data_IF_215645583301
#
_entry.id   IF_215645583301
#
_cell.length_a   1.000
_cell.length_b   1.000
_cell.length_c   1.000
_cell.angle_alpha   90.00
_cell.angle_beta   90.00
_cell.angle_gamma   90.00
#
_symmetry.space_group_name_H-M   'P 1'
#
loop_
_entity.id
_entity.type
_entity.pdbx_description
1 polymer ?
#
# COMPACT_ATOMS: atom_id res chain seq x y z
N UNK A 1 14.68 3.31 10.72
CA UNK A 1 14.88 2.33 9.43
C UNK A 1 14.82 3.11 8.47
N UNK A 2 15.89 3.35 7.29
CA UNK A 2 15.01 4.06 6.28
C UNK A 2 14.46 3.32 5.02
N UNK A 3 13.31 3.61 4.57
CA UNK A 3 12.67 3.07 3.44
C UNK A 3 13.13 3.19 2.33
N UNK A 4 13.28 2.65 1.05
CA UNK A 4 13.64 3.35 -0.57
C UNK A 4 12.59 4.64 -1.01
N UNK A 5 11.45 4.47 -0.35
CA UNK A 5 10.55 5.43 -1.10
C UNK A 5 10.83 6.60 -0.59
N UNK A 6 11.89 7.34 0.45
CA UNK A 6 11.69 8.39 0.69
C UNK A 6 12.54 9.33 -0.37
N UNK A 7 13.66 8.74 -0.75
CA UNK A 7 13.89 9.31 -2.16
C UNK A 7 13.59 9.78 -2.81
N UNK A 8 12.55 8.34 -3.61
CA UNK A 8 11.84 8.56 -4.45
C UNK A 8 10.56 9.61 -4.34
N UNK A 9 9.93 9.96 -3.12
CA UNK A 9 9.19 11.04 -2.49
C UNK A 9 9.63 12.06 -2.80
N UNK A 10 10.64 12.42 -1.89
CA UNK A 10 11.49 13.89 -2.23
C UNK A 10 11.74 14.25 -3.98
N UNK A 11 12.09 13.15 -5.10
CA UNK A 11 12.42 13.86 -6.25
C UNK A 11 10.98 13.71 -6.93
N UNK A 12 10.11 13.54 -6.90
CA UNK A 12 8.88 13.85 -7.14
C UNK A 12 8.19 14.93 -6.76
N UNK A 13 8.35 15.53 -5.59
CA UNK A 13 8.84 16.59 -5.20
C UNK A 13 9.01 18.03 -5.20
N UNK A 14 9.94 17.69 -5.32
CA UNK A 14 11.46 18.84 -6.00
C UNK A 14 11.40 19.04 -7.57
N UNK A 15 11.21 17.58 -8.20
CA UNK A 15 11.92 17.62 -9.54
C UNK A 15 10.64 17.96 -10.94
N UNK A 16 9.22 16.95 -9.72
CA UNK A 16 8.40 16.92 -11.63
C UNK A 16 7.10 18.22 -10.50
N UNK A 17 6.79 18.71 -9.12
CA UNK A 17 6.05 19.66 -8.94
C UNK A 17 4.85 18.80 -8.79
N UNK A 18 4.80 17.80 -8.08
CA UNK A 18 3.41 16.97 -8.06
C UNK A 18 3.45 16.77 -6.71
N UNK A 19 2.05 16.76 -6.57
CA UNK A 19 1.11 16.35 -5.14
C UNK A 19 1.64 14.38 -5.77
N UNK A 20 2.53 13.92 -3.91
CA UNK A 20 2.51 12.73 -3.87
C UNK A 20 1.53 11.39 -2.76
N UNK A 21 0.77 10.91 -3.63
CA UNK A 21 0.10 9.90 -3.01
C UNK A 21 0.54 8.70 -2.95
N UNK A 22 0.83 8.68 -1.30
CA UNK A 22 1.42 7.05 -0.54
C UNK A 22 0.49 6.24 -0.03
N UNK A 23 0.09 5.26 -0.69
CA UNK A 23 -0.60 4.63 -0.61
C UNK A 23 -0.16 2.70 -0.11
N UNK A 24 -1.07 1.83 0.59
CA UNK A 24 -0.70 0.63 0.86
C UNK A 24 -1.13 -0.04 2.10
N UNK A 25 -0.72 -0.75 2.76
CA UNK A 25 -1.76 -1.89 3.70
C UNK A 25 -1.28 -0.76 4.93
N UNK A 26 -2.29 -0.81 5.78
CA UNK A 26 -1.99 -0.52 7.45
C UNK A 26 -0.59 -0.61 7.86
N UNK A 27 -0.07 -0.03 8.49
CA UNK A 27 0.97 -0.37 9.23
C UNK A 27 2.42 -0.89 8.41
N UNK A 28 1.81 -0.47 7.15
CA UNK A 28 3.20 -0.36 6.30
C UNK A 28 4.30 0.57 6.25
N UNK A 29 4.18 1.53 7.13
CA UNK A 29 4.92 2.36 7.01
C UNK A 29 4.56 3.72 6.43
N UNK A 30 3.76 3.98 5.89
CA UNK A 30 3.66 5.38 5.22
C UNK A 30 3.70 6.45 5.84
N UNK A 31 2.72 6.77 7.07
CA UNK A 31 2.63 7.74 8.01
C UNK A 31 4.48 7.85 8.13
N UNK A 32 5.75 7.14 9.06
CA UNK A 32 7.17 7.03 8.81
C UNK A 32 7.31 7.82 7.66
N UNK A 33 7.28 7.01 6.67
CA UNK A 33 7.88 7.79 5.35
C UNK A 33 7.70 9.26 5.01
N UNK A 34 6.60 9.79 5.18
CA UNK A 34 6.08 10.99 5.19
C UNK A 34 6.33 11.79 5.81
N UNK A 35 6.94 11.29 7.59
CA UNK A 35 7.76 12.01 8.48
C UNK A 35 8.83 12.30 8.26
N UNK A 36 9.56 11.06 7.71
CA UNK A 36 11.31 11.32 7.52
C UNK A 36 11.09 12.25 6.53
N UNK A 37 10.50 12.19 4.90
CA UNK A 37 10.42 13.59 4.36
C UNK A 37 10.69 14.48 4.85
N UNK A 38 10.00 15.10 5.64
CA UNK A 38 9.62 16.36 6.14
C UNK A 38 10.70 16.87 7.25
N UNK A 39 10.98 16.02 7.88
CA UNK A 39 11.78 16.07 8.78
C UNK A 39 13.04 17.22 8.83
N UNK A 40 13.78 17.44 8.00
CA UNK A 40 14.77 18.40 7.28
C UNK A 40 14.17 19.65 7.02
N UNK A 41 12.71 20.03 6.98
CA UNK A 41 12.25 21.68 7.11
C UNK A 41 11.30 21.43 7.95
N UNK A 42 11.80 22.35 8.74
CA UNK A 42 10.80 22.64 10.31
C UNK A 42 9.37 23.19 9.68
N UNK A 43 9.45 24.02 8.29
CA UNK A 43 8.41 24.80 7.63
C UNK A 43 7.22 23.98 7.48
N UNK A 44 7.47 22.45 6.99
CA UNK A 44 6.64 21.14 6.95
C UNK A 44 5.53 21.12 8.38
N UNK A 45 4.34 20.90 7.84
CA UNK A 45 3.18 20.27 8.47
C UNK A 45 2.63 19.06 8.35
N UNK A 46 2.42 18.28 9.15
CA UNK A 46 1.32 16.94 9.49
C UNK A 46 0.37 17.52 9.78
N UNK A 47 -0.72 16.76 9.45
CA UNK A 47 -2.09 16.80 10.12
C UNK A 47 -2.64 15.45 9.57
N UNK A 48 -3.39 14.78 10.93
CA UNK A 48 -3.99 14.03 10.57
C UNK A 48 -6.11 13.82 10.87
N UNK A 49 -6.26 13.22 9.72
CA UNK A 49 -7.56 13.37 9.64
C UNK A 49 -8.85 12.74 10.76
N UNK A 50 -7.80 11.83 11.64
CA UNK A 50 -8.66 11.18 12.51
C UNK A 50 -8.66 11.78 13.70
N UNK A 51 -7.64 12.94 13.58
CA UNK A 51 -7.52 14.00 15.10
C UNK A 51 -8.30 15.33 14.59
N UNK A 52 -9.31 15.59 15.60
CA UNK A 52 -10.49 16.47 15.64
C UNK A 52 -10.06 17.87 15.31
N UNK A 53 -8.67 18.39 16.00
CA UNK A 53 -7.70 19.33 15.69
C UNK A 53 -7.87 19.74 14.04
N UNK A 54 -6.96 19.24 14.03
CA UNK A 54 -6.36 18.99 12.53
C UNK A 54 -7.73 18.82 11.25
N UNK A 55 -8.30 18.22 11.58
CA UNK A 55 -9.86 18.61 11.05
C UNK A 55 -10.03 19.46 11.09
N UNK A 56 -10.35 20.69 12.07
CA UNK A 56 -10.86 21.98 12.23
C UNK A 56 -9.71 22.85 11.42
N UNK A 57 -8.57 22.29 11.07
CA UNK A 57 -7.62 23.29 10.79
C UNK A 57 -7.66 22.85 9.30
N UNK A 58 -7.75 21.96 8.11
CA UNK A 58 -8.03 21.54 7.07
C UNK A 58 -8.92 22.38 6.50
N UNK A 59 -10.44 22.26 7.57
CA UNK A 59 -11.71 22.75 7.27
C UNK A 59 -11.86 24.30 6.98
N UNK A 60 -11.42 24.54 8.11
CA UNK A 60 -12.57 25.85 8.82
C UNK A 60 -11.11 26.74 8.80
N UNK A 61 -9.74 26.31 9.23
CA UNK A 61 -8.47 27.47 9.62
C UNK A 61 -7.85 27.20 7.98
N UNK A 62 -8.31 27.02 6.88
CA UNK A 62 -6.96 26.46 6.48
C UNK A 62 -6.45 27.78 5.61
N UNK A 63 -7.44 29.00 5.61
CA UNK A 63 -6.35 30.03 5.24
C UNK A 63 -5.43 30.79 6.59
N UNK A 64 -5.51 30.25 7.42
CA UNK A 64 -4.82 30.30 8.53
C UNK A 64 -2.97 29.75 8.63
N UNK A 65 -3.68 28.17 8.00
CA UNK A 65 -3.16 27.21 8.15
C UNK A 65 -1.96 27.20 6.73
N UNK A 66 -2.15 28.05 5.78
CA UNK A 66 -1.24 28.27 4.62
C UNK A 66 -0.46 29.39 5.02
N UNK A 67 -1.24 30.69 5.23
CA UNK A 67 -0.31 31.79 6.17
C UNK A 67 1.29 31.62 7.01
N UNK A 68 0.92 30.78 7.56
CA UNK A 68 1.49 30.11 8.78
C UNK A 68 2.81 29.29 8.12
N UNK A 69 2.30 28.66 6.99
CA UNK A 69 3.45 27.72 6.08
C UNK A 69 4.46 28.59 5.48
N UNK A 70 3.77 29.57 4.48
CA UNK A 70 4.50 30.31 3.93
C UNK A 70 4.80 31.48 4.75
N UNK A 71 5.25 31.55 5.73
CA UNK A 71 5.35 32.90 6.75
C UNK A 71 6.84 32.81 6.65
N UNK A 72 7.85 31.92 6.96
CA UNK A 72 8.88 31.40 7.12
C UNK A 72 9.74 31.31 5.69
N UNK A 73 10.65 32.65 5.74
CA UNK A 73 11.60 32.25 4.59
C UNK A 73 13.08 31.11 4.96
N UNK A 74 12.91 29.73 3.07
CA UNK A 74 13.47 29.29 3.54
C UNK A 74 14.07 28.75 2.25
N UNK A 75 14.75 28.34 1.96
CA UNK A 75 15.22 28.01 0.73
C UNK A 75 14.58 26.42 0.02
N UNK A 76 13.90 25.94 0.92
CA UNK A 76 13.16 24.86 0.64
C UNK A 76 11.60 25.18 0.56
N UNK A 77 11.02 24.24 -0.37
CA UNK A 77 9.03 24.90 0.03
C UNK A 77 8.94 23.76 1.21
N UNK A 78 8.19 24.56 1.88
CA UNK A 78 7.16 23.75 3.05
C UNK A 78 6.27 22.83 2.84
N UNK A 79 6.51 21.48 3.39
CA UNK A 79 5.76 20.55 2.76
C UNK A 79 4.24 20.01 3.82
N UNK A 80 2.88 20.19 3.11
CA UNK A 80 1.90 19.86 3.46
C UNK A 80 1.50 18.38 3.83
N UNK A 81 1.83 17.27 4.80
CA UNK A 81 1.23 16.12 4.96
C UNK A 81 -0.57 15.98 5.52
N UNK A 82 -0.79 15.54 4.58
CA UNK A 82 -2.29 15.30 4.56
C UNK A 82 -2.44 13.49 4.89
N UNK A 83 -2.81 13.31 6.34
CA UNK A 83 -2.79 11.78 6.72
C UNK A 83 -4.31 11.31 6.82
N UNK A 84 -4.44 10.38 6.22
CA UNK A 84 -6.06 9.49 5.96
C UNK A 84 -6.98 10.55 5.50
N UNK A 85 -7.15 11.32 5.01
CA UNK A 85 -8.18 12.57 4.14
C UNK A 85 -8.85 12.02 2.99
N UNK A 86 -8.70 10.96 2.70
CA UNK A 86 -9.65 10.19 2.11
C UNK A 86 -10.84 9.47 2.92
N UNK A 87 -11.01 9.51 3.98
CA UNK A 87 -12.11 9.29 4.86
C UNK A 87 -12.97 10.59 4.86
N UNK A 88 -12.79 11.85 4.54
CA UNK A 88 -13.70 12.70 3.58
C UNK A 88 -14.20 12.96 2.84
N UNK A 89 -15.34 12.61 2.70
CA UNK A 89 -16.14 12.09 1.18
C UNK A 89 -15.67 13.30 0.19
N UNK A 90 -15.17 14.25 0.13
CA UNK A 90 -15.13 15.52 -1.12
C UNK A 90 -13.51 16.27 -0.90
N UNK A 91 -12.82 15.39 -0.18
CA UNK A 91 -11.09 15.31 -0.38
C UNK A 91 -10.50 15.26 -1.26
N UNK A 92 -10.97 14.57 -2.74
CA UNK A 92 -9.89 15.39 -4.12
C UNK A 92 -10.56 16.54 -4.55
N UNK A 93 -11.92 17.27 -3.80
CA UNK A 93 -11.87 18.63 -4.74
C UNK A 93 -11.68 19.76 -3.31
N UNK A 94 -11.38 19.26 -2.28
CA UNK A 94 -10.10 20.15 -1.24
C UNK A 94 -8.91 19.96 -1.64
N UNK A 95 -8.46 18.72 -1.86
CA UNK A 95 -7.08 18.77 -2.09
C UNK A 95 -6.72 19.29 -3.36
N UNK A 96 -7.39 19.39 -4.39
CA UNK A 96 -7.24 20.12 -6.34
C UNK A 96 -7.50 20.78 -5.81
N UNK A 97 -8.42 21.93 -4.86
CA UNK A 97 -8.25 23.11 -4.14
C UNK A 97 -6.90 24.03 -4.18
N UNK A 98 -6.26 23.28 -2.34
CA UNK A 98 -5.26 23.25 -2.20
C UNK A 98 -4.13 23.78 -3.22
N UNK A 99 -3.84 22.34 -4.01
CA UNK A 99 -3.02 22.20 -5.31
C UNK A 99 -3.00 23.32 -6.08
N UNK A 100 -4.10 24.26 -6.58
CA UNK A 100 -4.25 24.43 -7.75
C UNK A 100 -3.72 25.98 -6.89
N UNK A 101 -4.12 26.35 -5.75
CA UNK A 101 -3.82 27.64 -5.03
C UNK A 101 -2.44 27.59 -4.52
N UNK A 102 -1.75 26.73 -4.10
CA UNK A 102 -0.48 26.94 -2.97
C UNK A 102 0.69 25.81 -3.62
N UNK A 103 0.11 24.82 -5.05
CA UNK A 103 1.51 24.44 -5.27
C UNK A 103 2.54 24.54 -6.17
N UNK A 104 2.39 26.28 -6.59
CA UNK A 104 4.15 26.45 -6.34
C UNK A 104 4.73 26.86 -5.49
N UNK A 105 4.27 26.76 -4.38
CA UNK A 105 5.16 27.29 -3.30
C UNK A 105 4.58 26.22 -1.96
N UNK A 106 4.07 25.65 -2.43
CA UNK A 106 3.72 24.33 -0.96
C UNK A 106 3.82 22.73 -1.88
N UNK A 107 4.77 22.30 -1.49
CA UNK A 107 4.61 20.60 -1.73
C UNK A 107 3.58 19.74 -0.68
N UNK A 108 3.27 18.57 -1.74
CA UNK A 108 2.02 17.93 -0.74
C UNK A 108 2.26 16.59 -0.68
N UNK A 109 1.88 15.84 0.43
CA UNK A 109 2.14 14.69 0.89
C UNK A 109 0.72 14.03 1.09
N UNK A 110 0.11 13.06 0.23
CA UNK A 110 -1.33 12.51 0.90
C UNK A 110 -1.33 10.88 1.33
N UNK A 111 -1.54 10.45 2.17
CA UNK A 111 -1.73 9.43 2.50
C UNK A 111 -2.70 8.32 2.54
N UNK A 112 -3.02 7.18 2.54
CA UNK A 112 -4.15 6.36 2.92
C UNK A 112 -3.51 5.15 2.78
N UNK A 113 -4.92 4.24 3.73
CA UNK A 113 -4.49 2.82 3.59
C UNK A 113 -4.77 1.77 2.63
N UNK A 114 -5.99 2.39 2.14
CA UNK A 114 -6.45 1.96 0.61
C UNK A 114 -6.37 2.57 -0.58
N UNK A 115 -6.28 1.40 -1.31
CA UNK A 115 -5.72 2.16 -2.95
C UNK A 115 -7.19 3.10 -2.83
N UNK A 116 -6.17 4.61 -2.49
CA UNK A 116 -7.11 5.89 -3.19
C UNK A 116 -7.63 5.35 -4.15
N UNK A 117 -9.24 5.58 -3.94
CA UNK A 117 -9.55 5.06 -5.22
C UNK A 117 -9.57 6.24 -5.72
N UNK A 118 -8.48 6.97 -6.92
CA UNK A 118 -8.46 7.82 -7.40
C UNK A 118 -9.53 7.57 -8.64
N UNK A 119 -9.56 6.50 -9.20
CA UNK A 119 -10.45 6.35 -10.52
C UNK A 119 -12.09 6.26 -10.71
N UNK A 120 -12.34 6.32 -9.31
CA UNK A 120 -13.94 6.08 -9.34
C UNK A 120 -14.88 7.24 -10.24
N UNK A 121 -15.74 5.97 -11.17
CA UNK A 121 -16.53 7.17 -12.29
C UNK A 121 -16.59 8.35 -11.65
N UNK A 122 -16.49 9.13 -12.49
CA UNK A 122 -17.13 10.39 -13.07
C UNK A 122 -15.96 11.35 -12.79
N UNK A 123 -15.05 11.04 -13.64
CA UNK A 123 -13.87 12.57 -13.99
C UNK A 123 -12.76 12.25 -12.49
N UNK A 124 -11.68 12.11 -12.58
CA UNK A 124 -10.37 12.46 -11.62
C UNK A 124 -10.24 13.56 -11.40
N UNK A 125 -10.74 14.44 -10.73
CA UNK A 125 -10.64 16.32 -11.11
C UNK A 125 -8.80 16.24 -10.15
N UNK A 126 -8.30 15.39 -10.01
CA UNK A 126 -6.76 15.85 -9.56
C UNK A 126 -5.67 15.11 -10.85
N UNK A 127 -6.72 14.61 -11.81
CA UNK A 127 -5.86 14.25 -13.17
C UNK A 127 -4.52 14.80 -13.73
N UNK A 128 -3.38 14.45 -13.61
CA UNK A 128 -2.21 15.35 -14.06
C UNK A 128 -1.63 16.01 -12.70
N UNK A 129 -1.89 16.10 -11.60
CA UNK A 129 -2.01 17.12 -10.38
C UNK A 129 -0.45 16.03 -9.87
N UNK A 130 -0.84 14.51 -9.67
CA UNK A 130 -0.24 13.65 -8.60
C UNK A 130 1.01 11.88 -9.28
N UNK A 131 1.42 12.21 -8.20
CA UNK A 131 2.11 10.89 -8.65
C UNK A 131 1.88 10.32 -7.73
N UNK A 132 1.73 8.36 -7.75
CA UNK A 132 0.72 7.59 -7.20
C UNK A 132 2.54 6.55 -6.71
N UNK A 133 2.94 6.39 -4.97
CA UNK A 133 3.56 5.45 -4.93
C UNK A 133 3.10 4.23 -3.97
N UNK A 134 3.21 3.12 -3.95
CA UNK A 134 2.58 2.01 -3.29
C UNK A 134 3.70 1.44 -1.96
N UNK A 135 3.12 1.49 -1.06
CA UNK A 135 3.88 1.29 -0.30
C UNK A 135 3.97 -0.57 0.36
N UNK A 136 4.97 -0.87 -0.02
CA UNK A 136 5.13 -2.35 0.35
C UNK A 136 5.83 -3.04 1.60
N UNK A 137 5.27 -4.03 2.02
CA UNK A 137 6.18 -4.46 3.05
C UNK A 137 7.55 -4.94 3.36
N UNK A 138 8.33 -4.71 3.92
CA UNK A 138 9.73 -4.58 3.91
C UNK A 138 10.38 -5.68 3.05
N UNK A 139 11.21 -5.50 2.13
CA UNK A 139 11.83 -6.47 1.09
C UNK A 139 13.20 -6.87 1.79
N UNK A 140 13.95 -8.13 1.86
CA UNK A 140 15.57 -8.26 1.87
C UNK A 140 15.74 -7.41 1.51
N UNK A 141 15.78 -6.24 0.42
CA UNK A 141 16.60 -5.06 -0.13
C UNK A 141 17.01 -3.83 1.15
N UNK A 142 15.73 -3.70 1.62
CA UNK A 142 15.61 -2.87 2.42
C UNK A 142 16.20 -3.19 3.69
N UNK A 143 16.19 -4.44 4.14
CA UNK A 143 16.57 -5.04 5.14
C UNK A 143 18.06 -4.65 5.25
N UNK A 144 18.87 -5.40 4.26
CA UNK A 144 20.19 -5.19 3.74
C UNK A 144 20.81 -4.15 3.50
N UNK A 145 19.84 -2.85 3.81
CA UNK A 145 20.17 -1.52 3.65
C UNK A 145 20.58 -1.41 1.98
N UNK A 146 20.95 -1.45 1.00
CA UNK A 146 21.14 -1.91 -0.50
C UNK A 146 19.81 -0.76 -1.37
N UNK A 147 20.09 0.18 -0.74
CA UNK A 147 19.27 1.93 -1.61
C UNK A 147 20.30 2.10 -2.77
N UNK A 148 21.14 1.41 -3.54
CA UNK A 148 22.15 2.09 -4.49
C UNK A 148 21.03 1.84 -5.99
N UNK A 149 20.37 3.35 -6.36
CA UNK A 149 19.08 3.53 -7.10
C UNK A 149 19.80 3.55 -8.64
N UNK A 150 20.81 2.87 -9.12
CA UNK A 150 21.92 2.69 -10.22
C UNK A 150 20.64 1.62 -10.47
N UNK A 151 20.26 2.00 -12.48
CA UNK A 151 19.00 0.82 -13.16
C UNK A 151 19.68 -0.71 -13.24
N UNK A 152 20.35 -1.31 -12.12
CA UNK A 152 19.95 -2.68 -12.38
C UNK A 152 18.35 -3.24 -11.37
N UNK A 153 17.79 -4.20 -12.14
CA UNK A 153 16.12 -4.04 -11.71
C UNK A 153 16.32 -5.19 -10.83
N UNK A 154 17.58 -6.38 -10.62
CA UNK A 154 17.32 -7.12 -9.79
C UNK A 154 19.22 -7.13 -9.12
N UNK A 155 18.95 -6.63 -8.16
CA UNK A 155 20.59 -6.84 -7.58
C UNK A 155 20.59 -7.67 -6.69
N UNK A 156 21.82 -8.25 -6.12
CA UNK A 156 22.04 -9.70 -5.18
C UNK A 156 22.09 -8.84 -3.74
N UNK A 157 21.45 -9.13 -3.29
CA UNK A 157 21.68 -8.32 -1.61
C UNK A 157 22.58 -9.41 -0.99
N UNK A 158 23.82 -8.57 -0.64
CA UNK A 158 25.15 -9.59 0.32
C UNK A 158 24.68 -9.91 1.76
N UNK A 159 24.16 -8.63 2.74
CA UNK A 159 24.27 -8.05 3.66
C UNK A 159 22.94 -8.10 4.65
N UNK A 160 22.55 -9.79 4.14
CA UNK A 160 21.67 -10.05 5.22
C UNK A 160 22.05 -11.30 5.94
N UNK A 161 21.84 -10.73 7.37
CA UNK A 161 22.28 -12.04 8.49
C UNK A 161 21.19 -13.29 7.97
N UNK A 162 21.23 -14.47 8.63
CA UNK A 162 20.45 -15.50 8.55
C UNK A 162 19.21 -15.48 10.06
N UNK A 163 19.49 -14.31 10.99
CA UNK A 163 18.53 -13.73 11.92
C UNK A 163 17.74 -12.87 11.72
N UNK A 164 18.44 -12.24 10.65
CA UNK A 164 17.40 -11.15 9.61
C UNK A 164 16.55 -11.64 9.07
N UNK A 165 16.56 -12.93 8.08
CA UNK A 165 16.29 -13.23 6.68
C UNK A 165 15.18 -14.23 8.12
N UNK A 166 15.67 -15.05 8.58
CA UNK A 166 14.29 -16.00 9.64
C UNK A 166 13.47 -15.01 10.51
N UNK A 167 13.86 -13.76 11.02
CA UNK A 167 12.58 -12.88 11.53
C UNK A 167 11.95 -12.21 10.32
N UNK A 168 12.17 -11.93 9.39
CA UNK A 168 11.51 -11.82 7.69
C UNK A 168 10.58 -12.73 7.60
N UNK A 169 11.00 -14.10 7.63
CA UNK A 169 10.31 -15.24 6.80
C UNK A 169 9.12 -15.22 8.00
N UNK A 170 9.68 -15.26 9.41
CA UNK A 170 8.99 -16.08 9.99
C UNK A 170 7.58 -14.86 10.89
N UNK A 171 8.47 -13.44 10.77
CA UNK A 171 7.41 -12.34 11.61
C UNK A 171 6.80 -11.16 10.33
N UNK A 172 7.40 -11.81 8.94
CA UNK A 172 6.64 -11.11 8.10
C UNK A 172 7.35 -9.93 7.64
N UNK A 173 7.34 -8.94 6.64
CA UNK A 173 7.76 -7.49 6.18
C UNK A 173 6.70 -6.48 6.34
N UNK A 174 5.84 -6.46 7.59
CA UNK A 174 5.35 -5.38 8.46
C UNK A 174 6.27 -5.11 9.61
N UNK A 175 6.67 -3.45 9.36
CA UNK A 175 7.83 -2.82 9.95
C UNK A 175 7.70 -3.55 11.68
N UNK A 176 6.92 -3.32 12.47
CA UNK A 176 6.34 -3.69 13.56
C UNK A 176 6.70 -4.39 14.39
N UNK A 177 6.15 -5.65 13.20
CA UNK A 177 6.21 -6.96 13.82
C UNK A 177 7.56 -7.77 13.59
N UNK A 178 8.35 -7.33 12.55
CA UNK A 178 9.49 -7.15 12.26
C UNK A 178 10.34 -7.01 13.00
N UNK A 179 10.71 -6.11 13.56
CA UNK A 179 11.37 -5.48 14.53
C UNK A 179 11.28 -5.45 16.02
N UNK A 180 9.68 -6.29 16.46
CA UNK A 180 9.71 -6.58 17.62
C UNK A 180 10.17 -8.08 17.82
N UNK A 181 10.15 -9.69 16.25
CA UNK A 181 10.61 -10.41 15.99
C UNK A 181 10.31 -11.62 17.54
N UNK A 182 9.11 -11.51 17.90
CA UNK A 182 9.21 -12.49 18.90
C UNK A 182 7.18 -13.15 18.85
N UNK A 183 7.32 -14.50 18.54
CA UNK A 183 6.19 -15.56 18.49
C UNK A 183 4.76 -14.89 19.28
N UNK A 184 5.21 -14.06 20.33
CA UNK A 184 3.88 -13.30 21.60
C UNK A 184 3.03 -12.46 20.34
N UNK A 185 3.96 -11.18 19.93
CA UNK A 185 3.94 -10.04 19.52
C UNK A 185 3.08 -10.02 18.39
N UNK A 186 4.13 -11.34 17.72
CA UNK A 186 3.30 -11.63 15.99
C UNK A 186 2.24 -11.92 15.97
N UNK A 187 1.76 -12.64 17.31
CA UNK A 187 0.22 -13.20 17.10
C UNK A 187 -0.70 -12.32 17.50
N UNK A 188 -0.56 -11.46 18.82
CA UNK A 188 -1.08 -10.39 18.94
C UNK A 188 -1.71 -8.96 17.81
N UNK A 189 -0.34 -9.28 17.67
CA UNK A 189 -0.38 -8.05 16.32
C UNK A 189 -1.35 -8.41 14.93
N UNK A 190 -1.00 -9.40 14.68
CA UNK A 190 -1.94 -10.51 13.71
C UNK A 190 -3.19 -10.55 13.91
N UNK A 191 -3.70 -10.99 14.78
CA UNK A 191 -4.65 -10.54 15.41
C UNK A 191 -5.85 -9.42 15.52
N UNK A 192 -5.44 -8.69 15.64
CA UNK A 192 -4.96 -6.61 15.97
C UNK A 192 -5.86 -6.46 14.14
N UNK A 193 -4.37 -6.69 13.61
CA UNK A 193 -4.26 -6.05 12.28
C UNK A 193 -5.67 -7.16 11.55
N UNK A 194 -6.17 -8.31 11.72
CA UNK A 194 -7.06 -8.97 10.80
C UNK A 194 -8.46 -8.34 11.55
N UNK A 195 -8.64 -8.18 12.49
CA UNK A 195 -10.12 -7.21 13.57
C UNK A 195 -10.30 -6.22 12.74
N UNK A 196 -8.96 -5.17 12.95
CA UNK A 196 -9.03 -3.57 11.91
C UNK A 196 -10.00 -3.91 10.59
N UNK A 197 -8.96 -4.66 9.62
CA UNK A 197 -9.42 -4.47 8.25
C UNK A 197 -10.75 -5.25 8.01
N UNK A 198 -11.32 -6.11 9.17
CA UNK A 198 -13.17 -6.55 8.95
C UNK A 198 -14.16 -5.30 9.22
N UNK A 199 -13.26 -5.00 10.45
CA UNK A 199 -14.23 -4.27 11.10
C UNK A 199 -14.50 -2.24 10.82
N UNK A 200 -13.18 -1.61 10.55
CA UNK A 200 -13.02 -0.23 9.96
C UNK A 200 -12.70 -0.15 8.69
N UNK A 201 -11.99 -1.10 7.67
CA UNK A 201 -11.80 -1.16 6.27
C UNK A 201 -12.48 -1.26 5.41
N UNK A 202 -12.79 -2.74 5.67
CA UNK A 202 -14.40 -3.41 5.05
C UNK A 202 -15.41 -2.91 5.09
N UNK A 203 -15.76 -2.92 6.53
CA UNK A 203 -17.59 -2.27 6.87
C UNK A 203 -17.51 -1.04 6.44
N UNK A 204 -16.52 -0.07 6.03
CA UNK A 204 -16.72 1.11 5.86
C UNK A 204 -16.70 1.65 4.45
N UNK A 205 -16.03 0.30 3.67
CA UNK A 205 -16.03 0.32 2.06
C UNK A 205 -17.51 -0.54 1.18
N UNK A 206 -18.34 -1.44 1.65
CA UNK A 206 -19.51 -2.07 1.35
C UNK A 206 -19.59 -2.10 2.36
N UNK A 207 -21.27 -2.53 2.09
CA UNK A 207 -22.34 -2.83 3.10
C UNK A 207 -22.45 -4.48 2.78
N UNK A 208 -21.50 -5.25 3.59
CA UNK A 208 -20.95 -6.58 3.95
C UNK A 208 -21.98 -7.47 4.94
N UNK A 209 -23.24 -7.88 4.31
CA UNK A 209 -23.89 -8.30 5.61
C UNK A 209 -23.51 -9.45 6.67
N UNK A 210 -22.35 -10.14 5.51
CA UNK A 210 -22.08 -11.02 6.35
C UNK A 210 -20.69 -11.30 6.31
N UNK A 211 -19.96 -11.20 7.39
CA UNK A 211 -18.85 -10.96 7.93
C UNK A 211 -18.19 -12.28 7.85
N UNK A 212 -18.87 -13.01 8.65
CA UNK A 212 -18.55 -14.36 9.10
C UNK A 212 -18.26 -15.17 7.76
N UNK A 213 -18.85 -15.38 6.32
CA UNK A 213 -18.68 -15.90 5.24
C UNK A 213 -17.45 -15.05 4.43
N UNK A 214 -16.82 -14.21 5.20
CA UNK A 214 -16.23 -13.14 4.43
C UNK A 214 -14.65 -13.22 4.81
N UNK A 215 -15.23 -13.85 6.47
CA UNK A 215 -13.73 -14.11 7.84
C UNK A 215 -13.27 -15.60 7.06
N UNK A 216 -14.79 -16.54 6.45
CA UNK A 216 -13.98 -18.19 6.25
C UNK A 216 -13.66 -18.06 5.28
N UNK A 217 -13.89 -17.26 4.01
CA UNK A 217 -13.28 -17.00 2.80
C UNK A 217 -11.46 -16.83 3.06
N UNK A 218 -11.53 -15.64 3.92
CA UNK A 218 -10.18 -15.40 4.21
C UNK A 218 -9.14 -16.32 4.69
N UNK A 219 -9.71 -17.08 5.66
CA UNK A 219 -9.37 -18.50 6.03
C UNK A 219 -8.60 -19.64 4.80
N UNK A 220 -9.63 -20.05 3.85
CA UNK A 220 -9.37 -20.21 2.47
C UNK A 220 -7.96 -19.90 1.91
N UNK A 221 -8.68 -18.63 2.01
CA UNK A 221 -7.49 -18.04 0.79
C UNK A 221 -6.12 -18.10 1.81
N UNK A 222 -5.63 -18.11 2.86
CA UNK A 222 -4.69 -18.54 3.66
C UNK A 222 -3.76 -20.28 3.49
N UNK A 223 -4.65 -20.76 3.44
CA UNK A 223 -4.70 -22.06 3.20
C UNK A 223 -4.18 -22.73 1.82
N UNK A 224 -4.66 -22.07 0.93
CA UNK A 224 -4.47 -21.80 -0.46
C UNK A 224 -3.49 -20.85 -1.08
N UNK A 225 -2.95 -20.44 -0.33
CA UNK A 225 -1.86 -19.25 -0.89
C UNK A 225 -0.67 -19.59 -1.54
N UNK A 226 -0.77 -19.49 -2.93
CA UNK A 226 -0.01 -19.91 -3.75
C UNK A 226 -0.32 -20.69 -4.62
N UNK A 227 -1.68 -21.40 -4.16
CA UNK A 227 -2.72 -22.33 -5.42
C UNK A 227 -3.46 -21.20 -6.42
N UNK A 228 -3.65 -22.12 -7.26
CA UNK A 228 -4.94 -21.65 -8.30
C UNK A 228 -5.97 -21.32 -7.67
N UNK A 229 -6.81 -20.86 -7.86
CA UNK A 229 -7.90 -20.09 -6.88
C UNK A 229 -9.33 -20.44 -8.16
N UNK A 230 -10.56 -21.28 -7.89
CA UNK A 230 -11.79 -21.49 -8.75
C UNK A 230 -12.41 -20.60 -8.07
N UNK A 231 -13.04 -19.88 -8.23
CA UNK A 231 -14.12 -18.76 -7.64
C UNK A 231 -15.29 -19.86 -7.83
N UNK A 232 -15.87 -20.97 -8.09
CA UNK A 232 -17.11 -21.63 -8.29
C UNK A 232 -16.55 -22.59 -6.98
N UNK A 233 -15.65 -23.18 -6.54
CA UNK A 233 -15.14 -24.13 -5.72
C UNK A 233 -15.10 -22.86 -4.20
N UNK A 234 -14.92 -22.01 -4.56
CA UNK A 234 -14.78 -21.13 -3.25
C UNK A 234 -16.44 -20.85 -2.93
N UNK A 235 -17.30 -20.41 -3.85
CA UNK A 235 -18.46 -19.84 -4.19
C UNK A 235 -19.08 -21.11 -2.89
N UNK A 236 -19.02 -22.23 -3.72
CA UNK A 236 -19.80 -23.39 -2.61
C UNK A 236 -19.36 -23.60 -1.01
N UNK A 237 -17.89 -23.67 -1.16
CA UNK A 237 -17.14 -23.63 0.16
C UNK A 237 -17.78 -23.00 1.29
N UNK A 238 -18.13 -21.25 0.80
CA UNK A 238 -18.41 -20.36 1.57
C UNK A 238 -19.77 -20.08 1.27
N UNK A 239 -20.58 -20.90 0.73
CA UNK A 239 -22.07 -20.48 0.78
C UNK A 239 -22.43 -19.39 0.12
N UNK A 240 -22.06 -18.69 -0.77
CA UNK A 240 -22.05 -17.58 -1.54
C UNK A 240 -22.17 -17.66 -2.95
N UNK A 241 -22.54 -16.95 -3.77
CA UNK A 241 -22.44 -16.65 -5.33
C UNK A 241 -21.08 -16.52 -5.99
N UNK A 242 -20.60 -17.25 -6.72
CA UNK A 242 -19.54 -16.61 -7.63
C UNK A 242 -19.33 -15.03 -7.54
N UNK A 243 -20.22 -14.26 -8.21
CA UNK A 243 -20.19 -12.86 -8.19
C UNK A 243 -19.54 -12.03 -6.89
N UNK A 244 -19.89 -12.92 -5.91
CA UNK A 244 -19.91 -12.47 -4.54
C UNK A 244 -18.66 -12.51 -4.45
N UNK A 245 -17.85 -14.04 -4.50
CA UNK A 245 -16.78 -14.19 -4.15
C UNK A 245 -15.61 -13.13 -4.84
N UNK A 246 -15.99 -13.20 -6.23
CA UNK A 246 -15.01 -12.03 -7.14
C UNK A 246 -15.35 -10.67 -6.29
N UNK A 247 -16.56 -10.40 -6.35
CA UNK A 247 -16.72 -8.89 -5.21
C UNK A 247 -15.32 -8.97 -3.98
N UNK A 248 -15.71 -9.82 -3.26
CA UNK A 248 -15.04 -9.82 -2.25
C UNK A 248 -13.73 -9.61 -2.28
N UNK A 249 -12.84 -10.74 -3.15
CA UNK A 249 -11.72 -10.97 -3.66
C UNK A 249 -11.19 -9.21 -4.45
N UNK A 250 -11.47 -8.90 -5.13
CA UNK A 250 -11.36 -7.55 -5.23
C UNK A 250 -11.63 -6.48 -4.48
N UNK A 251 -11.97 -6.71 -3.24
CA UNK A 251 -12.25 -5.63 -1.89
C UNK A 251 -11.05 -6.30 -1.14
N UNK A 252 -10.61 -7.97 -0.66
CA UNK A 252 -9.36 -7.71 -0.14
C UNK A 252 -8.21 -7.24 -0.78
N UNK A 253 -7.93 -7.67 -2.35
CA UNK A 253 -6.59 -6.93 -2.92
C UNK A 253 -6.75 -5.17 -2.70
N UNK A 254 -7.91 -4.62 -2.67
CA UNK A 254 -8.27 -3.11 -2.82
C UNK A 254 -7.13 -2.59 -1.14
N UNK A 255 -7.77 -3.20 -0.19
CA UNK A 255 -7.58 -3.18 1.04
C UNK A 255 -6.08 -4.18 1.41
N UNK A 256 -5.17 -4.33 0.21
CA UNK A 256 -3.79 -4.87 0.74
C UNK A 256 -3.87 -5.99 1.53
N UNK A 257 -5.14 -7.04 1.61
CA UNK A 257 -4.82 -8.44 2.13
C UNK A 257 -4.21 -9.43 1.49
N UNK A 258 -5.37 -9.46 -0.03
CA UNK A 258 -4.14 -10.30 -1.29
C UNK A 258 -3.92 -9.67 -2.03
N UNK A 259 -3.27 -10.75 -3.08
CA UNK A 259 -2.87 -10.25 -4.68
C UNK A 259 -3.11 -11.39 -5.31
N UNK A 260 -3.65 -11.17 -6.71
CA UNK A 260 -3.80 -12.05 -7.29
C UNK A 260 -2.65 -12.24 -8.72
N UNK A 261 -1.93 -13.30 -8.87
CA UNK A 261 -0.72 -13.46 -10.31
C UNK A 261 -2.18 -14.31 -10.98
N UNK A 262 -1.78 -13.52 -12.67
CA UNK A 262 -2.32 -14.23 -13.59
C UNK A 262 -1.22 -15.12 -14.31
N UNK A 263 -2.35 -16.17 -14.90
CA UNK A 263 -1.13 -16.75 -16.04
C UNK A 263 -0.56 -15.93 -17.32
N UNK A 264 0.18 -16.18 -17.52
CA UNK A 264 0.55 -15.68 -19.06
C UNK A 264 0.12 -15.83 -19.70
N UNK A 265 -0.23 -14.73 -20.76
CA UNK A 265 -1.05 -15.61 -22.60
C UNK A 265 -0.67 -14.43 -23.19
N UNK A 266 -0.10 -15.05 -24.74
CA UNK A 266 -0.36 -13.94 -25.78
C UNK A 266 -1.91 -13.57 -26.06
N UNK A 267 -2.92 -14.11 -25.74
CA UNK A 267 -4.16 -13.39 -25.76
C UNK A 267 -4.65 -12.93 -24.27
N UNK A 268 -4.43 -11.60 -24.21
CA UNK A 268 -4.50 -10.86 -22.82
C UNK A 268 -6.50 -11.06 -22.16
N UNK A 269 -7.40 -11.31 -23.24
CA UNK A 269 -8.75 -12.03 -23.02
C UNK A 269 -8.76 -13.41 -22.33
N UNK A 270 -7.91 -13.94 -23.23
CA UNK A 270 -7.72 -15.67 -22.40
C UNK A 270 -6.94 -15.66 -20.32
N UNK A 271 -6.30 -14.43 -20.97
CA UNK A 271 -5.41 -14.66 -19.26
C UNK A 271 -6.46 -13.96 -18.34
N UNK A 272 -7.17 -12.82 -19.20
CA UNK A 272 -8.14 -12.29 -17.71
C UNK A 272 -9.62 -13.52 -17.20
N UNK A 273 -9.81 -14.49 -17.86
CA UNK A 273 -10.79 -15.25 -17.44
C UNK A 273 -10.01 -16.31 -17.21
N UNK A 274 -9.20 -16.96 -16.81
CA UNK A 274 -8.08 -18.37 -16.49
C UNK A 274 -8.22 -17.89 -15.00
N UNK A 275 -8.07 -18.92 -14.07
CA UNK A 275 -8.28 -18.79 -12.62
C UNK A 275 -6.38 -18.35 -12.05
N UNK A 276 -6.67 -17.36 -11.35
CA UNK A 276 -5.55 -16.96 -10.76
C UNK A 276 -4.88 -17.29 -9.79
N UNK A 277 -3.56 -17.25 -9.27
CA UNK A 277 -3.01 -18.00 -7.95
C UNK A 277 -2.81 -16.08 -7.09
N UNK A 278 -3.50 -16.59 -5.91
CA UNK A 278 -3.70 -15.64 -4.44
C UNK A 278 -2.46 -15.51 -3.67
N UNK A 279 -2.19 -14.80 -3.54
CA UNK A 279 -0.92 -14.36 -2.37
C UNK A 279 -1.10 -13.10 -1.50
N UNK A 280 -0.97 -13.89 0.10
CA UNK A 280 -1.17 -12.52 0.63
C UNK A 280 -0.17 -11.55 0.36
N UNK A 281 -0.53 -10.23 1.39
CA UNK A 281 0.56 -9.36 1.54
C UNK A 281 1.44 -9.42 3.03
N UNK A 282 1.05 -10.84 3.85
CA UNK A 282 1.48 -10.38 4.82
C UNK A 282 1.59 -12.65 4.81
N UNK A 283 2.47 -12.73 4.14
CA UNK A 283 2.99 -14.07 4.17
C UNK A 283 3.40 -14.76 5.54
N UNK A 284 3.56 -14.12 6.41
CA UNK A 284 3.74 -14.73 7.72
C UNK A 284 2.18 -14.90 8.32
N UNK A 285 1.38 -15.16 7.63
CA UNK A 285 -0.06 -15.95 7.81
C UNK A 285 -0.26 -17.09 7.48
N UNK A 286 1.35 -17.72 6.73
CA UNK A 286 0.75 -19.08 6.06
C UNK A 286 2.09 -20.18 6.79
N UNK A 287 1.13 -21.58 7.11
CA UNK A 287 1.98 -21.87 8.29
C UNK A 287 2.91 -23.19 7.47
N UNK A 288 2.47 -23.59 5.94
CA UNK A 288 3.56 -24.07 5.37
C UNK A 288 5.10 -23.30 5.11
N UNK A 289 5.86 -23.53 5.67
CA UNK A 289 6.99 -22.73 5.27
C UNK A 289 7.50 -22.59 3.81
N UNK A 290 7.29 -23.87 2.81
CA UNK A 290 7.59 -23.56 1.44
C UNK A 290 6.69 -22.73 0.95
N UNK A 291 5.44 -22.83 0.98
CA UNK A 291 4.49 -22.18 0.21
C UNK A 291 4.74 -20.68 0.87
N UNK A 292 4.61 -20.49 2.57
CA UNK A 292 5.19 -19.48 3.03
C UNK A 292 6.58 -18.27 2.01
N UNK A 293 7.35 -19.32 1.70
CA UNK A 293 8.36 -18.87 1.29
C UNK A 293 8.38 -18.45 -0.46
N UNK A 294 7.60 -19.28 -0.97
CA UNK A 294 6.79 -18.74 -2.27
C UNK A 294 6.24 -17.69 -2.39
N UNK A 295 5.19 -17.43 -1.20
CA UNK A 295 4.62 -16.20 -0.80
C UNK A 295 5.75 -14.81 -0.71
N UNK A 296 6.85 -14.98 0.01
CA UNK A 296 7.38 -14.06 0.34
C UNK A 296 8.33 -13.69 -0.99
N UNK A 297 8.57 -14.78 -2.09
CA UNK A 297 9.17 -14.45 -3.42
C UNK A 297 8.16 -13.32 -4.03
N UNK A 298 6.81 -14.26 -4.20
CA UNK A 298 5.74 -13.18 -5.12
C UNK A 298 5.79 -11.90 -4.49
N UNK A 299 5.85 -11.90 -3.17
CA UNK A 299 5.60 -10.35 -2.60
C UNK A 299 6.49 -9.19 -2.85
N UNK A 300 7.80 -9.91 -3.07
CA UNK A 300 8.94 -9.20 -3.59
C UNK A 300 9.01 -8.96 -5.23
N UNK A 301 8.04 -9.66 -6.13
CA UNK A 301 8.67 -9.76 -7.10
C UNK A 301 7.30 -8.07 -8.03
N UNK A 302 5.88 -8.90 -6.90
CA UNK A 302 5.18 -7.62 -6.75
C UNK A 302 5.45 -5.90 -6.18
N UNK A 303 6.74 -5.99 -5.35
CA UNK A 303 7.10 -5.16 -4.74
C UNK A 303 7.78 -4.36 -5.98
N UNK A 304 8.88 -5.36 -6.98
CA UNK A 304 10.05 -4.91 -8.05
C UNK A 304 8.90 -4.31 -8.91
N UNK A 305 7.80 -4.89 -9.59
CA UNK A 305 7.21 -4.30 -10.66
C UNK A 305 6.26 -3.20 -9.79
N UNK A 306 5.66 -3.04 -8.93
CA UNK A 306 5.18 -1.89 -9.00
C UNK A 306 6.15 -0.44 -8.53
N UNK A 307 7.46 -0.96 -8.21
CA UNK A 307 8.52 0.31 -8.14
C UNK A 307 8.69 0.66 -9.30
N UNK A 308 9.40 0.14 -10.52
CA UNK A 308 9.66 0.22 -11.82
C UNK A 308 8.73 0.91 -12.60
N UNK A 309 7.49 0.44 -12.38
CA UNK A 309 6.03 0.85 -12.99
C UNK A 309 6.03 3.00 -12.63
N UNK A 310 6.06 2.69 -11.12
CA UNK A 310 5.78 4.01 -10.24
C UNK A 310 7.11 4.84 -11.04
N UNK A 311 8.39 4.48 -10.63
CA UNK A 311 9.54 5.25 -10.90
C UNK A 311 9.54 5.50 -12.74
N UNK A 312 8.99 4.96 -13.33
CA UNK A 312 8.57 5.18 -15.02
C UNK A 312 10.22 4.72 -15.48
N UNK A 313 10.63 2.94 -14.96
CA UNK A 313 11.48 2.39 -15.55
C UNK A 313 10.83 1.82 -17.29
N UNK A 314 9.53 1.68 -17.27
CA UNK A 314 8.80 1.13 -18.00
C UNK A 314 7.72 0.09 -17.33
N UNK A 315 6.89 -0.69 -18.13
CA UNK A 315 5.86 -0.97 -18.13
C UNK A 315 5.95 -2.97 -17.90
N UNK A 316 5.89 -2.56 -16.56
CA UNK A 316 6.04 -4.39 -15.81
C UNK A 316 4.67 -5.42 -15.53
N UNK A 317 4.76 -6.31 -15.74
CA UNK A 317 3.88 -6.84 -14.74
C UNK A 317 4.15 -8.49 -14.56
N UNK A 318 3.42 -8.94 -13.72
CA UNK A 318 3.70 -10.17 -12.69
C UNK A 318 3.05 -11.10 -13.15
N UNK A 319 3.86 -12.57 -13.86
CA UNK A 319 2.93 -13.52 -14.53
C UNK A 319 2.84 -14.27 -14.00
N UNK A 320 2.46 -15.78 -13.79
CA UNK A 320 2.81 -17.38 -13.43
C UNK A 320 2.75 -18.09 -15.10
N UNK A 321 3.88 -18.45 -15.23
CA UNK A 321 3.74 -19.76 -16.26
C UNK A 321 3.08 -21.31 -15.96
N UNK A 322 2.28 -21.85 -17.09
CA UNK A 322 1.84 -23.12 -16.85
C UNK A 322 2.56 -23.81 -17.92
N UNK A 323 2.91 -25.02 -17.53
CA UNK A 323 3.32 -25.59 -18.77
C UNK A 323 1.76 -26.64 -18.74
N UNK A 324 1.86 -27.12 -19.86
CA UNK A 324 -0.12 -28.01 -20.67
C UNK A 324 -0.03 -29.30 -19.99
#
# INVERSE_FOLDING_TARGET
MDRLYKKQVEEYLTNYGKLVFISGARQVGKTTISKQVIKPNPNSIYLNWDYLEDRNKILNKHTELFKNLLSTISDKKPCLILDEIHKYKDWKNLVKGFYDKFGENIEFIITGSAKLNIYKKGGDSLMGRYISLTVHPLPVSEIAKNFDNDIDYIKSSQNITVDEFEALINFGGFAESYLKATAKFHRIWSNQRFKQLFREDVRNTEDINNIYALSLLTSIINEQAGSLISYTNLANKVRVSDQTIRRWLSLLEKHYYCFAIKPWSKNVVKSLIKEPQIYLWDWSQIKDIGTRFENLVASHLLKAVYFWNETGLGDFGLYYLRDK
#
